data_IF_189506850052
#
_entry.id   IF_189506850052
#
_cell.length_a   1.000
_cell.length_b   1.000
_cell.length_c   1.000
_cell.angle_alpha   90.00
_cell.angle_beta   90.00
_cell.angle_gamma   90.00
#
_symmetry.space_group_name_H-M   'P 1'
#
loop_
_entity.id
_entity.type
_entity.pdbx_description
1 polymer ?
#
# COMPACT_ATOMS: atom_id res chain seq x y z
N UNK A 1 -15.81 -2.69 -17.63
CA UNK A 1 -15.91 -3.17 -17.02
C UNK A 1 -17.57 -2.84 -16.26
N UNK A 2 -16.98 -1.88 -15.59
CA UNK A 2 -18.54 -1.13 -14.78
C UNK A 2 -19.41 -0.64 -15.83
N UNK A 3 -19.04 0.62 -16.76
CA UNK A 3 -19.79 0.67 -17.63
C UNK A 3 -20.49 -0.39 -18.55
N UNK A 4 -19.81 -1.39 -18.78
CA UNK A 4 -20.43 -2.71 -19.37
C UNK A 4 -22.06 -3.28 -18.84
N UNK A 5 -22.13 -3.21 -17.54
CA UNK A 5 -23.02 -3.98 -16.76
C UNK A 5 -23.77 -3.13 -15.96
N UNK A 6 -23.39 -1.98 -15.93
CA UNK A 6 -24.19 -0.67 -15.03
C UNK A 6 -24.60 0.21 -16.02
N UNK A 7 -24.23 -0.07 -17.38
CA UNK A 7 -24.66 1.46 -18.31
C UNK A 7 -23.61 2.87 -17.70
N UNK A 8 -22.93 2.97 -17.14
CA UNK A 8 -22.51 3.73 -16.16
C UNK A 8 -21.31 3.76 -15.26
N UNK A 9 -19.84 4.76 -15.52
CA UNK A 9 -19.15 4.43 -14.53
C UNK A 9 -19.04 4.48 -13.09
N UNK A 10 -20.55 5.58 -12.98
CA UNK A 10 -20.71 5.47 -11.73
C UNK A 10 -21.85 4.94 -11.20
N UNK A 11 -20.95 4.51 -9.80
CA UNK A 11 -21.82 3.47 -8.88
C UNK A 11 -22.58 3.80 -7.33
N UNK A 12 -23.50 3.98 -6.92
CA UNK A 12 -23.73 4.44 -5.52
C UNK A 12 -23.10 3.14 -4.54
N UNK A 13 -22.50 3.50 -3.45
CA UNK A 13 -22.08 2.06 -2.68
C UNK A 13 -22.78 2.38 -1.37
N UNK A 14 -23.24 1.33 -0.08
CA UNK A 14 -23.17 2.13 1.07
C UNK A 14 -22.51 1.11 1.84
N UNK A 15 -21.14 0.80 2.46
CA UNK A 15 -20.42 0.32 2.60
C UNK A 15 -20.82 -0.12 4.62
N UNK A 16 -21.57 0.43 5.17
CA UNK A 16 -22.68 0.35 6.33
C UNK A 16 -23.84 -0.53 5.98
N UNK A 17 -24.18 -1.09 4.99
CA UNK A 17 -25.50 -1.70 5.00
C UNK A 17 -26.32 -0.36 4.26
N UNK A 18 -27.70 -1.01 3.37
CA UNK A 18 -28.73 -0.31 2.85
C UNK A 18 -29.15 0.64 3.69
N UNK A 19 -29.59 0.73 4.71
CA UNK A 19 -29.96 1.98 5.86
C UNK A 19 -28.33 3.49 6.02
N UNK A 20 -27.91 2.77 5.35
CA UNK A 20 -26.22 3.58 5.79
C UNK A 20 -25.95 4.56 4.37
N UNK A 21 -25.12 5.36 4.87
CA UNK A 21 -24.67 6.44 3.88
C UNK A 21 -24.25 6.44 2.63
N UNK A 22 -24.92 6.57 1.58
CA UNK A 22 -24.57 6.20 0.07
C UNK A 22 -23.62 7.12 -0.01
N UNK A 23 -22.33 6.07 -0.86
CA UNK A 23 -21.09 6.93 -1.64
C UNK A 23 -21.18 6.73 -3.01
N UNK A 24 -20.99 7.56 -3.77
CA UNK A 24 -20.79 7.69 -5.29
C UNK A 24 -19.34 7.43 -5.66
N UNK A 25 -19.07 6.40 -6.19
CA UNK A 25 -17.69 5.57 -6.91
C UNK A 25 -18.02 6.06 -8.15
N UNK A 26 -17.06 6.76 -8.90
CA UNK A 26 -16.66 7.14 -10.18
C UNK A 26 -15.62 6.34 -10.73
N UNK A 27 -15.40 5.42 -11.73
CA UNK A 27 -14.69 4.29 -12.70
C UNK A 27 -14.51 5.36 -13.37
N UNK A 28 -14.65 6.58 -14.01
CA UNK A 28 -14.20 7.12 -15.53
C UNK A 28 -12.42 7.04 -15.14
N UNK A 29 -11.91 6.95 -16.43
CA UNK A 29 -10.28 6.37 -16.31
C UNK A 29 -9.80 8.35 -16.83
N UNK A 30 -8.69 8.38 -16.04
CA UNK A 30 -7.57 7.48 -15.77
C UNK A 30 -7.79 7.93 -14.25
N UNK A 31 -7.44 6.77 -13.21
CA UNK A 31 -7.56 6.46 -12.16
C UNK A 31 -6.03 7.39 -11.20
N UNK A 32 -6.29 7.89 -9.72
CA UNK A 32 -6.05 8.53 -9.37
C UNK A 32 -4.50 7.24 -9.32
N UNK A 33 -3.01 8.04 -8.71
CA UNK A 33 -2.33 7.12 -9.12
C UNK A 33 -0.86 8.21 -7.48
N UNK A 34 -0.36 7.44 -6.77
CA UNK A 34 0.18 8.25 -5.85
C UNK A 34 1.06 6.91 -5.26
N UNK A 35 2.24 7.31 -5.05
CA UNK A 35 3.91 6.65 -4.38
C UNK A 35 3.10 6.28 -3.23
N UNK A 36 3.74 5.12 -2.72
CA UNK A 36 3.20 4.80 -0.77
C UNK A 36 4.15 5.74 -0.31
N UNK A 37 5.60 6.13 -0.24
CA UNK A 37 6.02 6.36 0.65
C UNK A 37 5.78 8.07 0.58
N UNK A 38 5.86 8.96 -0.64
CA UNK A 38 5.63 10.54 -0.59
C UNK A 38 4.21 10.83 -0.06
N UNK A 39 3.05 10.00 -0.36
CA UNK A 39 2.14 10.04 0.09
C UNK A 39 1.65 10.03 1.65
N UNK A 40 2.76 8.69 2.37
CA UNK A 40 2.34 8.82 3.65
C UNK A 40 3.37 9.60 4.66
N UNK A 41 4.86 9.99 4.33
CA UNK A 41 5.20 11.10 4.66
C UNK A 41 4.35 12.94 4.71
N UNK A 42 3.86 12.77 3.79
CA UNK A 42 2.74 13.87 3.41
C UNK A 42 1.65 14.54 4.23
N UNK A 43 1.30 12.83 4.66
CA UNK A 43 0.12 12.57 6.04
C UNK A 43 0.67 12.69 7.37
N UNK A 44 1.83 11.87 7.53
CA UNK A 44 2.56 12.16 8.74
C UNK A 44 3.19 13.33 8.84
N UNK A 45 3.67 13.85 7.99
CA UNK A 45 4.56 15.19 8.37
C UNK A 45 5.59 14.85 8.37
N UNK A 46 6.13 13.77 8.70
CA UNK A 46 7.71 12.98 8.76
C UNK A 46 8.41 12.58 7.87
N UNK A 47 9.17 12.95 7.44
CA UNK A 47 10.26 11.49 6.75
C UNK A 47 10.44 10.36 6.99
N UNK A 48 9.78 9.49 6.55
CA UNK A 48 10.25 8.27 6.78
C UNK A 48 11.45 7.52 6.58
N UNK A 49 12.23 6.59 7.31
CA UNK A 49 13.43 5.89 6.73
C UNK A 49 13.15 5.39 5.60
N UNK A 50 14.65 5.51 5.11
CA UNK A 50 14.92 5.29 3.31
C UNK A 50 14.37 3.92 2.99
N UNK A 51 13.73 3.47 1.99
CA UNK A 51 12.93 1.92 1.70
C UNK A 51 14.29 1.07 2.25
N UNK A 52 15.39 1.18 2.01
CA UNK A 52 16.08 0.28 2.09
C UNK A 52 17.05 0.01 3.22
N UNK A 53 16.61 0.37 3.80
CA UNK A 53 16.72 0.42 5.44
C UNK A 53 16.17 -0.01 6.47
N UNK A 54 14.83 -0.30 5.78
CA UNK A 54 13.72 -0.93 6.69
C UNK A 54 13.89 -2.25 7.44
N UNK A 55 14.99 -2.67 7.09
CA UNK A 55 15.45 -3.90 7.65
C UNK A 55 16.11 -3.93 8.92
N UNK A 56 16.55 -2.27 9.25
CA UNK A 56 17.19 -2.17 10.44
C UNK A 56 16.14 -2.23 11.61
N UNK A 57 16.64 -2.43 12.93
CA UNK A 57 16.17 -2.15 13.80
C UNK A 57 15.81 -0.55 14.52
N UNK A 58 16.59 0.68 13.72
CA UNK A 58 16.42 1.70 14.03
C UNK A 58 14.90 2.50 12.91
N UNK A 59 15.10 1.67 12.12
CA UNK A 59 13.64 1.92 11.09
C UNK A 59 12.60 1.25 12.01
N UNK A 60 12.92 0.11 12.38
CA UNK A 60 11.75 -0.50 13.05
C UNK A 60 10.87 0.19 13.82
N UNK A 61 11.81 1.03 14.95
CA UNK A 61 11.88 1.57 16.19
C UNK A 61 10.93 3.10 15.53
N UNK A 62 11.49 3.41 14.73
CA UNK A 62 11.09 4.63 14.29
C UNK A 62 9.10 4.33 14.10
N UNK A 63 9.49 3.44 13.10
CA UNK A 63 7.90 3.06 12.20
C UNK A 63 6.75 2.90 13.66
N UNK A 64 7.25 2.11 14.67
CA UNK A 64 6.49 1.32 15.83
C UNK A 64 6.22 2.97 16.41
N UNK A 65 7.12 4.03 16.48
CA UNK A 65 6.88 5.19 17.69
C UNK A 65 5.80 5.91 16.57
N UNK A 66 5.80 5.92 15.31
CA UNK A 66 4.88 6.54 14.46
C UNK A 66 3.46 5.80 14.63
N UNK A 67 3.29 4.07 14.80
CA UNK A 67 2.21 3.99 14.89
C UNK A 67 1.17 4.30 16.36
N UNK A 68 2.38 4.46 17.48
CA UNK A 68 2.26 4.96 18.87
C UNK A 68 1.61 6.41 18.98
N UNK A 69 2.56 7.30 18.11
CA UNK A 69 2.23 8.45 18.02
C UNK A 69 0.34 8.64 17.38
N UNK A 70 0.01 8.07 16.31
CA UNK A 70 -0.70 8.03 15.77
C UNK A 70 -2.16 6.79 15.99
N UNK A 71 -2.04 6.33 17.21
CA UNK A 71 -3.05 5.09 18.01
C UNK A 71 -3.50 4.33 17.06
N UNK A 72 -2.57 4.04 15.76
CA UNK A 72 -1.86 2.38 15.24
C UNK A 72 -1.63 1.50 15.90
N UNK A 73 -2.69 0.44 15.80
CA UNK A 73 -2.64 -0.64 16.69
C UNK A 73 -2.13 -1.41 15.41
N UNK A 74 -0.81 -2.13 16.46
CA UNK A 74 0.06 -2.93 15.10
C UNK A 74 0.15 -4.41 16.49
N UNK A 75 -0.40 -5.63 16.18
CA UNK A 75 -0.59 -6.71 17.15
C UNK A 75 1.03 -7.69 17.14
N UNK A 76 1.71 -7.84 17.92
CA UNK A 76 3.22 -8.62 17.56
C UNK A 76 2.70 -9.78 16.62
N UNK A 77 4.33 -9.95 15.82
CA UNK A 77 5.56 -9.23 15.70
C UNK A 77 5.19 -7.80 15.00
N UNK A 78 6.06 -7.11 15.77
CA UNK A 78 5.60 -5.49 15.09
C UNK A 78 6.95 -5.54 14.33
N UNK A 79 7.03 -6.06 13.23
CA UNK A 79 8.27 -5.99 12.11
C UNK A 79 8.12 -4.73 10.78
N UNK A 80 8.87 -4.03 10.38
CA UNK A 80 8.71 -2.69 9.50
C UNK A 80 7.49 -3.23 8.99
N UNK A 81 7.40 -4.38 7.95
CA UNK A 81 6.55 -4.74 7.01
C UNK A 81 5.12 -4.62 7.70
N UNK A 82 4.66 -5.15 8.94
CA UNK A 82 3.43 -4.96 9.46
C UNK A 82 3.13 -4.09 10.14
N UNK A 83 3.95 -3.13 10.15
CA UNK A 83 4.40 -1.41 10.60
C UNK A 83 3.63 -0.56 9.95
N UNK A 84 4.01 -0.98 8.57
CA UNK A 84 4.14 0.03 7.38
C UNK A 84 2.71 -0.13 6.77
N UNK A 85 2.40 -2.11 6.73
CA UNK A 85 0.92 -2.12 6.53
C UNK A 85 0.12 -1.22 7.19
N UNK A 86 0.07 -1.21 8.51
CA UNK A 86 -0.50 -0.83 9.33
C UNK A 86 -0.95 1.15 9.05
N UNK A 87 0.15 1.84 8.84
CA UNK A 87 -0.11 2.81 8.60
C UNK A 87 -0.40 3.33 7.03
N UNK A 88 -0.07 2.18 6.29
CA UNK A 88 -0.97 2.83 4.98
C UNK A 88 -2.39 2.14 4.76
N UNK A 89 -2.55 1.03 5.85
CA UNK A 89 -4.60 0.77 5.65
C UNK A 89 -4.75 2.28 6.33
N UNK A 90 -4.45 2.56 7.76
CA UNK A 90 -4.89 3.97 8.79
C UNK A 90 -5.06 5.73 7.64
N UNK A 91 -3.79 5.71 6.73
CA UNK A 91 -3.78 6.70 6.32
C UNK A 91 -3.99 6.82 4.81
N UNK A 92 -4.05 5.97 4.13
CA UNK A 92 -3.78 5.90 2.78
C UNK A 92 -5.17 5.16 2.21
N UNK A 93 -5.35 3.94 2.57
CA UNK A 93 -6.35 3.06 2.18
C UNK A 93 -7.74 3.71 2.31
N UNK A 94 -8.12 4.42 3.40
CA UNK A 94 -9.14 4.89 4.13
C UNK A 94 -9.94 5.98 3.20
N UNK A 95 -8.87 6.52 2.43
CA UNK A 95 -9.75 8.02 1.26
C UNK A 95 -9.67 7.16 -0.01
N UNK A 96 -9.15 5.94 -0.26
CA UNK A 96 -9.58 5.21 -1.33
C UNK A 96 -10.80 5.19 -1.59
N UNK A 97 -11.94 5.99 -1.57
CA UNK A 97 -13.37 6.10 -2.12
C UNK A 97 -13.36 5.55 -3.65
N UNK A 98 -12.61 6.56 -4.21
CA UNK A 98 -12.64 5.98 -5.95
C UNK A 98 -11.62 5.40 -6.15
N UNK A 99 -11.09 4.56 -7.36
CA UNK A 99 -10.46 3.77 -7.69
C UNK A 99 -8.83 4.68 -7.79
N UNK A 100 -7.85 3.97 -6.84
CA UNK A 100 -7.02 4.59 -6.52
C UNK A 100 -5.59 3.89 -6.79
N UNK A 101 -4.51 4.08 -7.62
CA UNK A 101 -3.66 2.99 -7.89
C UNK A 101 -2.70 3.50 -6.14
N UNK A 102 -2.32 2.79 -5.60
CA UNK A 102 -1.00 3.11 -4.58
C UNK A 102 0.39 1.89 -4.84
N UNK A 103 1.27 2.85 -5.33
CA UNK A 103 2.71 2.51 -6.41
C UNK A 103 3.52 2.54 -5.25
N UNK A 104 4.50 1.81 -5.55
CA UNK A 104 6.19 2.23 -5.89
C UNK A 104 6.56 1.70 -4.13
N UNK A 105 5.46 0.46 -3.42
CA UNK A 105 5.74 -0.23 -2.20
C UNK A 105 7.64 -0.80 -2.23
N UNK A 106 7.76 -1.09 -1.26
CA UNK A 106 8.63 -1.25 -0.70
C UNK A 106 9.08 -2.98 -0.60
N UNK A 107 10.59 -2.95 -1.16
CA UNK A 107 10.66 -4.34 -1.04
C UNK A 107 10.80 -5.82 0.03
N UNK A 108 10.76 -5.21 0.99
CA UNK A 108 10.51 -5.67 2.10
C UNK A 108 8.95 -6.50 2.47
N UNK A 109 8.12 -5.84 1.85
CA UNK A 109 6.82 -6.00 1.54
C UNK A 109 6.43 -6.85 0.29
N UNK A 110 7.69 -6.76 -0.72
CA UNK A 110 7.21 -7.36 -2.23
C UNK A 110 8.22 -8.01 -2.23
N UNK A 111 8.24 -9.29 -1.55
CA UNK A 111 9.13 -10.10 -1.86
C UNK A 111 9.47 -11.03 -3.81
N UNK A 112 8.25 -10.72 -4.48
CA UNK A 112 8.22 -11.44 -5.36
C UNK A 112 8.55 -10.41 -6.53
N UNK A 113 8.09 -9.08 -6.17
CA UNK A 113 8.11 -7.88 -7.50
C UNK A 113 9.83 -7.56 -7.55
N UNK A 114 9.79 -7.03 -9.05
CA UNK A 114 11.31 -6.69 -9.02
C UNK A 114 11.91 -5.20 -8.85
N UNK A 115 12.89 -5.19 -8.35
CA UNK A 115 13.23 -3.80 -8.14
C UNK A 115 12.67 -2.68 -8.88
N UNK A 116 12.73 -1.42 -8.38
CA UNK A 116 12.28 0.11 -8.68
C UNK A 116 13.19 0.19 -10.06
N UNK A 117 13.46 1.01 -11.07
CA UNK A 117 14.50 0.99 -11.90
C UNK A 117 15.44 2.57 -11.10
N UNK A 118 14.69 3.28 -10.70
CA UNK A 118 15.04 4.69 -10.16
C UNK A 118 15.29 4.61 -8.89
N UNK A 119 14.64 4.22 -7.90
CA UNK A 119 14.36 4.19 -6.21
C UNK A 119 14.92 3.01 -5.51
N UNK A 120 15.78 3.14 -4.95
CA UNK A 120 16.38 1.65 -4.18
C UNK A 120 15.80 1.68 -2.97
N UNK A 121 15.53 0.53 -2.83
CA UNK A 121 14.55 -0.07 -2.02
C UNK A 121 12.97 -0.62 -2.11
N UNK A 122 12.26 0.53 -3.04
CA UNK A 122 10.90 0.51 -3.53
C UNK A 122 11.01 -0.88 -4.65
N UNK A 123 9.54 -1.32 -5.11
CA UNK A 123 9.53 -2.33 -6.33
C UNK A 123 8.56 -1.28 -6.90
N UNK A 124 8.74 -2.37 -8.40
CA UNK A 124 7.11 -1.98 -9.76
C UNK A 124 6.52 -2.54 -8.76
N UNK A 125 5.57 -2.29 -8.09
CA UNK A 125 4.29 -2.53 -7.26
C UNK A 125 2.91 -1.74 -7.84
N UNK A 126 2.07 -2.02 -7.61
CA UNK A 126 0.75 -1.30 -7.40
C UNK A 126 -0.41 -2.19 -6.76
N UNK A 127 -1.32 -1.68 -6.08
CA UNK A 127 -2.72 -2.07 -5.73
C UNK A 127 -3.63 -0.62 -6.35
N UNK A 128 -4.45 -1.53 -6.28
CA UNK A 128 -5.42 -0.76 -6.93
C UNK A 128 -6.83 -0.86 -5.94
N UNK A 129 -7.30 0.43 -5.22
CA UNK A 129 -8.03 0.67 -4.37
C UNK A 129 -9.25 1.01 -4.49
N UNK A 130 -10.34 0.80 -3.97
CA UNK A 130 -11.89 1.27 -4.47
C UNK A 130 -12.27 0.92 -2.88
N UNK A 131 -13.37 1.64 -2.55
CA UNK A 131 -13.56 2.10 -1.47
C UNK A 131 -13.15 1.34 -0.11
N UNK A 132 -11.82 2.28 0.04
CA UNK A 132 -10.84 1.68 0.99
C UNK A 132 -11.00 0.24 0.87
N UNK A 133 -10.38 -0.76 -0.27
CA UNK A 133 -10.63 -2.16 -0.20
C UNK A 133 -9.71 -2.44 -1.11
N UNK A 134 -8.47 -3.44 -1.61
CA UNK A 134 -8.19 -3.77 -2.17
C UNK A 134 -8.80 -4.27 -2.89
N UNK A 135 -8.43 -4.35 -4.10
CA UNK A 135 -9.15 -5.24 -5.24
C UNK A 135 -8.23 -5.86 -6.19
N UNK A 136 -7.26 -4.78 -6.60
CA UNK A 136 -5.65 -5.67 -7.15
C UNK A 136 -4.62 -5.73 -6.89
N UNK A 137 -3.86 -6.30 -6.96
CA UNK A 137 -2.63 -6.46 -7.03
C UNK A 137 -1.30 -6.68 -7.86
N UNK A 138 -0.73 -5.90 -8.26
CA UNK A 138 0.18 -6.30 -9.77
C UNK A 138 1.58 -6.10 -9.55
N UNK A 139 2.66 -6.46 -10.06
CA UNK A 139 3.88 -5.97 -9.95
C UNK A 139 4.74 -6.09 -11.52
N UNK A 140 5.93 -5.89 -12.10
CA UNK A 140 7.03 -6.08 -12.46
C UNK A 140 7.23 -7.41 -11.90
N UNK A 141 7.60 -8.25 -12.80
CA UNK A 141 7.67 -9.72 -11.72
C UNK A 141 9.30 -10.21 -11.68
N UNK A 142 9.80 -10.35 -10.72
CA UNK A 142 11.07 -10.59 -10.40
C UNK A 142 11.54 -11.49 -11.20
N UNK A 143 12.66 -11.96 -11.88
CA UNK A 143 12.92 -12.74 -13.12
C UNK A 143 14.19 -12.76 -12.94
N UNK A 144 15.04 -12.36 -11.83
CA UNK A 144 16.36 -12.53 -11.65
C UNK A 144 16.60 -13.63 -10.32
N UNK A 145 16.94 -14.92 -10.66
CA UNK A 145 16.65 -16.14 -10.12
C UNK A 145 17.76 -16.78 -8.99
N UNK A 146 18.91 -15.49 -8.74
CA UNK A 146 19.46 -15.72 -7.89
C UNK A 146 19.13 -14.89 -6.54
N UNK A 147 18.56 -13.12 -7.09
CA UNK A 147 17.89 -12.67 -6.29
C UNK A 147 16.88 -13.08 -5.79
N UNK A 148 15.69 -14.24 -6.16
CA UNK A 148 14.60 -14.19 -5.76
C UNK A 148 14.97 -15.43 -4.38
N UNK A 149 15.96 -16.42 -4.81
CA UNK A 149 16.68 -17.22 -3.84
C UNK A 149 16.97 -16.54 -2.84
N UNK A 150 17.64 -15.48 -2.83
CA UNK A 150 18.14 -14.75 -1.60
C UNK A 150 16.44 -14.34 -0.77
N UNK A 151 16.34 -13.52 -1.26
CA UNK A 151 14.76 -13.06 -1.37
C UNK A 151 14.19 -14.27 0.18
N UNK A 152 14.07 -15.59 -0.45
CA UNK A 152 13.46 -16.19 -0.38
C UNK A 152 13.59 -16.80 1.31
N UNK A 153 15.66 -17.18 1.09
CA UNK A 153 16.40 -16.96 2.27
C UNK A 153 16.02 -15.91 3.75
N UNK A 154 15.90 -14.84 3.27
CA UNK A 154 14.89 -13.42 4.17
C UNK A 154 13.86 -14.12 4.71
N UNK A 155 12.74 -14.67 3.50
CA UNK A 155 11.67 -14.79 4.53
C UNK A 155 11.61 -15.90 5.32
N UNK A 156 12.54 -16.84 5.06
CA UNK A 156 12.43 -18.35 6.04
C UNK A 156 12.84 -18.27 7.34
N UNK A 157 13.61 -16.37 7.40
CA UNK A 157 14.01 -16.35 9.06
C UNK A 157 12.98 -15.69 9.64
#
# INVERSE_FOLDING_TARGET
>A
MVKSIHGTCKINYQPEGPDGPTEEIDFTPPFKRMSMFPELEKRLQVKLPHPSTLDTLEAVEILDRLCANHQVECQPPRTATRLLDKLVGHFLEEECINPTFIMDHPQIMSPLAKNHRSEKGLTERFELFVCKKEICNAYTELNHPFIQRERFNQQAK
#
